data_IF_196501096264
#
_entry.id   IF_196501096264
#
_cell.length_a   1.000
_cell.length_b   1.000
_cell.length_c   1.000
_cell.angle_alpha   90.00
_cell.angle_beta   90.00
_cell.angle_gamma   90.00
#
_symmetry.space_group_name_H-M   'P 1'
#
loop_
_entity.id
_entity.type
_entity.pdbx_description
1 polymer ?
#
# COMPACT_ATOMS: atom_id res chain seq x y z
N UNK A 1 5.68 5.98 -16.89
CA UNK A 1 5.03 4.51 -16.40
C UNK A 1 4.75 5.18 -14.81
N UNK A 2 3.61 4.50 -14.61
CA UNK A 2 3.14 4.14 -12.54
C UNK A 2 4.03 3.22 -12.30
N UNK A 3 4.20 3.02 -10.88
CA UNK A 3 4.84 1.99 -9.88
C UNK A 3 3.81 2.18 -8.66
N UNK A 4 2.76 0.92 -8.45
CA UNK A 4 2.07 0.94 -7.56
C UNK A 4 3.35 -0.17 -6.46
N UNK A 5 3.68 0.24 -5.59
CA UNK A 5 4.42 -0.61 -4.75
C UNK A 5 4.06 -0.99 -3.43
N UNK A 6 3.50 -1.93 -3.14
CA UNK A 6 2.38 -2.62 -2.30
C UNK A 6 4.04 -2.75 -1.30
N UNK A 7 3.78 -2.18 0.01
CA UNK A 7 4.62 -2.75 1.23
C UNK A 7 4.01 -3.75 1.89
N UNK A 8 4.85 -5.00 2.58
CA UNK A 8 4.69 -5.65 3.51
C UNK A 8 5.97 -6.84 3.22
N UNK A 9 5.87 -7.56 4.11
CA UNK A 9 6.96 -8.35 4.39
C UNK A 9 7.18 -9.70 3.57
N UNK A 10 8.27 -10.27 2.86
CA UNK A 10 7.56 -11.80 2.02
C UNK A 10 7.69 -12.75 3.08
N UNK A 11 7.66 -13.91 2.80
CA UNK A 11 7.01 -14.84 3.00
C UNK A 11 5.53 -15.18 3.81
N UNK A 12 4.98 -16.70 3.73
CA UNK A 12 3.95 -17.30 3.83
C UNK A 12 3.69 -16.52 4.97
N UNK A 13 3.92 -16.52 6.15
CA UNK A 13 4.18 -16.37 7.50
C UNK A 13 3.00 -15.05 7.82
N UNK A 14 4.18 -13.88 6.33
CA UNK A 14 3.32 -12.61 6.27
C UNK A 14 1.83 -12.51 5.45
N UNK A 15 2.04 -13.34 4.92
CA UNK A 15 1.13 -12.83 3.90
C UNK A 15 -0.66 -12.47 4.29
N UNK A 16 -0.88 -13.23 5.77
CA UNK A 16 -2.21 -12.83 6.17
C UNK A 16 -1.99 -11.49 7.55
N UNK A 17 -0.95 -11.01 7.37
CA UNK A 17 -0.96 -10.07 8.49
C UNK A 17 -1.29 -8.48 7.89
N UNK A 18 -1.68 -7.91 9.31
CA UNK A 18 -2.39 -6.18 8.84
C UNK A 18 -0.99 -5.40 8.15
N UNK A 19 0.20 -5.97 8.65
CA UNK A 19 1.48 -5.52 7.77
C UNK A 19 1.51 -5.41 6.46
N UNK A 20 0.81 -6.42 6.14
CA UNK A 20 0.90 -7.09 4.38
C UNK A 20 -0.25 -6.15 3.76
N UNK A 21 -1.00 -5.24 4.34
CA UNK A 21 -2.28 -4.77 3.71
C UNK A 21 -2.23 -4.13 2.73
N UNK A 22 -1.14 -3.78 2.83
CA UNK A 22 -0.99 -3.19 1.26
C UNK A 22 -0.80 -3.82 -0.09
N UNK A 23 0.08 -5.30 0.15
CA UNK A 23 0.64 -6.12 -1.29
C UNK A 23 -0.93 -6.86 -0.90
N UNK A 24 -2.05 -6.66 0.17
CA UNK A 24 -3.68 -7.55 -0.27
C UNK A 24 -4.27 -6.76 -1.25
N UNK A 25 -4.13 -5.46 -0.85
CA UNK A 25 -5.30 -4.60 -1.35
C UNK A 25 -4.35 -4.83 -3.08
N UNK A 26 -3.56 -4.06 -3.18
CA UNK A 26 -2.86 -4.33 -4.58
C UNK A 26 -3.37 -6.18 -5.28
N UNK A 27 -2.69 -6.82 -4.67
CA UNK A 27 -3.25 -8.54 -5.37
C UNK A 27 -5.03 -7.80 -5.56
N UNK A 28 -5.85 -7.87 -4.48
CA UNK A 28 -7.31 -7.51 -5.06
C UNK A 28 -7.50 -6.83 -6.32
N UNK A 29 -6.98 -5.45 -6.61
CA UNK A 29 -6.73 -4.66 -7.72
C UNK A 29 -6.36 -5.19 -8.95
N UNK A 30 -5.31 -5.71 -8.97
CA UNK A 30 -4.81 -6.72 -10.12
C UNK A 30 -6.26 -7.53 -10.14
N UNK A 31 -6.59 -8.54 -9.70
CA UNK A 31 -7.63 -8.97 -10.20
C UNK A 31 -8.84 -8.69 -10.93
N UNK A 32 -9.02 -7.31 -10.07
CA UNK A 32 -10.65 -6.61 -10.71
C UNK A 32 -9.76 -6.11 -11.89
N UNK A 33 -8.66 -5.34 -11.99
CA UNK A 33 -8.33 -5.18 -13.59
C UNK A 33 -7.78 -6.21 -14.14
N UNK A 34 -7.68 -7.58 -14.36
CA UNK A 34 -7.45 -8.76 -14.67
C UNK A 34 -6.26 -8.72 -15.85
N UNK A 35 -5.23 -8.36 -14.14
CA UNK A 35 -3.68 -8.13 -14.58
C UNK A 35 -3.44 -9.69 -14.68
N UNK A 36 -2.21 -10.34 -15.38
CA UNK A 36 -1.29 -11.09 -15.32
C UNK A 36 -0.86 -11.80 -13.87
N UNK A 37 -0.15 -12.60 -13.97
CA UNK A 37 0.36 -13.21 -12.82
C UNK A 37 1.34 -12.27 -12.24
N UNK A 38 1.98 -12.58 -11.34
CA UNK A 38 3.46 -12.33 -10.42
C UNK A 38 4.09 -12.68 -11.07
N UNK A 39 5.35 -12.18 -11.24
CA UNK A 39 7.00 -12.69 -12.02
C UNK A 39 8.31 -12.27 -11.07
N UNK A 40 8.93 -13.05 -10.59
CA UNK A 40 10.33 -12.25 -10.11
C UNK A 40 11.01 -11.39 -11.31
N UNK A 41 11.22 -9.73 -10.56
CA UNK A 41 12.28 -9.54 -11.07
C UNK A 41 13.49 -9.13 -10.61
N UNK A 42 14.34 -9.49 -10.78
CA UNK A 42 15.80 -9.80 -10.06
C UNK A 42 16.82 -8.34 -10.58
N UNK A 43 16.49 -7.43 -11.79
CA UNK A 43 16.65 -5.99 -11.40
C UNK A 43 16.15 -4.66 -10.37
N UNK A 44 14.86 -5.15 -10.41
CA UNK A 44 14.14 -4.38 -9.24
C UNK A 44 13.98 -4.76 -8.28
N UNK A 45 14.55 -6.10 -7.64
CA UNK A 45 14.54 -7.19 -6.41
C UNK A 45 13.36 -7.07 -5.69
N UNK A 46 12.05 -8.01 -6.70
CA UNK A 46 10.74 -8.15 -6.10
C UNK A 46 10.07 -8.88 -6.97
N UNK A 47 9.12 -9.14 -6.96
CA UNK A 47 7.82 -9.23 -7.14
C UNK A 47 7.16 -8.58 -8.09
N UNK A 48 6.48 -8.85 -9.61
CA UNK A 48 5.66 -7.70 -9.91
C UNK A 48 4.75 -8.44 -11.26
N UNK A 49 3.62 -7.20 -11.91
CA UNK A 49 3.25 -7.76 -12.83
C UNK A 49 2.60 -6.00 -13.42
N UNK A 50 3.05 -6.33 -14.72
CA UNK A 50 2.66 -5.20 -15.10
C UNK A 50 0.97 -5.04 -16.01
N UNK A 51 0.77 -3.96 -16.29
CA UNK A 51 -0.51 -3.73 -17.66
C UNK A 51 -0.97 -2.27 -17.68
N UNK A 52 -2.01 -2.08 -17.61
CA UNK A 52 -2.73 -0.47 -17.93
C UNK A 52 -3.26 -0.21 -16.75
N UNK A 53 -3.45 1.06 -16.58
CA UNK A 53 -4.67 1.72 -15.41
C UNK A 53 -4.95 3.21 -16.85
N UNK A 54 -6.23 2.60 -17.02
CA UNK A 54 -6.66 3.60 -17.97
C UNK A 54 -5.97 4.10 -19.14
N UNK A 55 -5.26 2.92 -19.89
CA UNK A 55 -4.59 3.21 -21.08
C UNK A 55 -2.82 3.47 -20.90
N UNK A 56 -3.33 3.86 -19.23
CA UNK A 56 -1.67 4.63 -19.24
C UNK A 56 -0.73 3.03 -18.84
N UNK A 57 0.44 3.35 -18.94
CA UNK A 57 1.51 2.04 -19.00
C UNK A 57 1.41 2.03 -17.36
N UNK A 58 1.26 0.84 -16.10
CA UNK A 58 1.87 0.76 -15.26
C UNK A 58 2.44 -0.76 -14.65
N UNK A 59 2.79 -0.75 -13.63
CA UNK A 59 3.01 -1.92 -13.03
C UNK A 59 2.64 -2.41 -11.26
N UNK A 60 2.68 -3.09 -10.74
CA UNK A 60 1.96 -3.62 -9.31
C UNK A 60 4.15 -4.65 -9.47
N UNK A 61 4.59 -3.88 -7.61
CA UNK A 61 6.09 -4.06 -7.10
C UNK A 61 5.85 -4.47 -6.36
N UNK A 62 5.72 -5.66 -5.54
CA UNK A 62 6.34 -6.12 -3.88
C UNK A 62 8.01 -6.30 -3.81
N UNK A 63 8.41 -5.42 -2.96
CA UNK A 63 9.93 -5.70 -2.72
C UNK A 63 10.08 -6.90 -2.04
N UNK A 64 10.95 -7.97 -2.77
CA UNK A 64 11.61 -9.20 -1.81
C UNK A 64 12.21 -9.07 -0.38
N UNK A 65 12.21 -7.71 0.04
CA UNK A 65 13.01 -7.11 1.49
C UNK A 65 12.37 -7.13 2.11
N UNK A 66 12.28 -7.29 3.73
CA UNK A 66 11.77 -7.02 4.96
C UNK A 66 11.12 -5.51 4.91
N UNK A 67 10.09 -5.39 5.11
CA UNK A 67 9.76 -3.80 5.15
C UNK A 67 10.59 -2.72 5.73
N UNK A 68 11.46 -3.22 6.90
CA UNK A 68 12.26 -1.64 7.03
C UNK A 68 13.45 -1.95 6.09
N UNK A 69 13.77 -2.51 4.25
CA UNK A 69 14.28 -2.34 3.83
C UNK A 69 13.96 -2.33 2.26
N UNK A 70 12.23 -1.77 1.99
CA UNK A 70 11.49 -1.75 1.01
C UNK A 70 11.76 -0.54 0.28
N UNK A 71 12.89 0.81 1.02
CA UNK A 71 13.30 1.72 0.26
C UNK A 71 14.58 1.25 -0.83
N UNK A 72 15.15 0.26 -0.61
CA UNK A 72 16.11 -0.28 -1.79
C UNK A 72 15.60 -0.43 -3.14
N UNK A 73 14.08 -1.47 -3.17
CA UNK A 73 13.32 -1.18 -4.34
C UNK A 73 13.09 0.10 -4.87
N UNK A 74 12.35 1.11 -3.77
CA UNK A 74 11.96 2.50 -4.32
C UNK A 74 13.05 2.85 -5.16
N UNK A 75 14.14 3.07 -4.63
CA UNK A 75 15.23 3.66 -5.55
C UNK A 75 15.81 3.24 -6.74
N UNK A 76 15.35 1.96 -6.97
CA UNK A 76 15.75 1.81 -8.38
C UNK A 76 14.24 1.79 -9.48
N UNK A 77 13.45 2.33 -8.60
CA UNK A 77 12.08 3.13 -9.18
C UNK A 77 12.28 4.23 -9.87
N UNK A 78 12.72 4.87 -8.78
CA UNK A 78 12.84 6.54 -8.59
C UNK A 78 11.19 6.90 -7.99
N UNK A 79 11.65 8.44 -7.70
CA UNK A 79 10.09 8.99 -7.85
C UNK A 79 8.76 9.22 -8.46
N UNK A 80 9.05 9.24 -9.94
CA UNK A 80 8.64 9.22 -10.76
C UNK A 80 7.28 8.65 -10.89
N UNK A 81 6.34 8.99 -11.01
CA UNK A 81 5.41 8.29 -11.42
C UNK A 81 4.51 7.02 -10.04
N UNK A 82 5.51 7.15 -8.64
CA UNK A 82 5.30 6.31 -7.63
C UNK A 82 4.33 6.11 -7.19
N UNK A 83 3.36 5.34 -6.56
CA UNK A 83 2.28 5.72 -5.52
C UNK A 83 2.63 4.08 -4.50
N UNK A 84 3.04 4.55 -3.50
CA UNK A 84 3.18 4.00 -2.69
C UNK A 84 1.59 3.26 -2.05
N UNK A 85 1.27 1.98 -1.46
CA UNK A 85 0.50 1.24 -0.85
C UNK A 85 0.69 0.56 0.14
N UNK A 86 -0.11 1.16 1.83
CA UNK A 86 0.90 0.84 2.73
C UNK A 86 -0.60 0.79 3.51
N UNK A 87 -0.41 -0.40 5.23
CA UNK A 87 -0.95 -0.31 6.20
C UNK A 87 -1.24 1.11 6.96
N UNK A 88 -1.76 1.34 7.69
CA UNK A 88 -2.40 2.69 8.32
C UNK A 88 -3.15 2.86 9.55
N UNK A 89 -2.12 2.63 10.75
CA UNK A 89 -2.92 2.45 11.99
C UNK A 89 -3.83 3.94 12.47
N UNK A 90 -3.92 4.87 12.42
CA UNK A 90 -4.44 6.14 12.40
C UNK A 90 -6.06 5.98 11.77
N UNK A 91 -5.99 5.03 10.25
CA UNK A 91 -7.23 4.56 9.92
C UNK A 91 -7.99 3.49 10.07
N UNK A 92 -9.21 3.26 10.38
CA UNK A 92 -9.63 2.28 10.52
C UNK A 92 -10.04 1.44 9.29
N UNK A 93 -10.10 -0.01 9.73
CA UNK A 93 -10.30 -1.51 9.04
C UNK A 93 -12.07 -0.74 7.41
N UNK A 94 -11.78 -0.98 6.37
CA UNK A 94 -12.51 -0.35 5.14
C UNK A 94 -12.65 1.15 4.95
N UNK A 95 -11.82 1.70 5.83
CA UNK A 95 -11.83 3.10 5.32
C UNK A 95 -10.10 2.91 4.71
N UNK A 96 -10.01 3.64 3.19
CA UNK A 96 -8.43 4.22 2.67
C UNK A 96 -8.14 6.01 2.54
N UNK A 97 -7.05 6.30 2.59
CA UNK A 97 -6.82 7.90 2.15
C UNK A 97 -5.97 7.87 1.08
N UNK A 98 -5.80 8.76 -0.16
CA UNK A 98 -4.68 9.57 -0.63
C UNK A 98 -4.16 10.17 0.35
N UNK A 99 -2.65 10.38 0.17
CA UNK A 99 -1.65 11.78 0.43
C UNK A 99 -1.09 11.95 -0.50
N UNK A 100 -0.03 13.12 0.03
CA UNK A 100 1.39 13.41 -1.24
C UNK A 100 1.79 14.12 0.13
N UNK A 101 3.18 14.33 0.05
CA UNK A 101 4.27 14.66 0.19
C UNK A 101 4.34 14.80 1.69
N UNK A 102 4.37 13.64 2.69
CA UNK A 102 4.02 13.15 4.19
C UNK A 102 5.12 12.59 4.90
N UNK A 103 5.46 13.13 6.06
CA UNK A 103 6.64 11.95 7.18
C UNK A 103 5.79 10.82 6.97
N UNK A 104 6.87 9.84 7.67
CA UNK A 104 6.49 8.45 7.15
C UNK A 104 5.68 8.02 8.34
N UNK A 105 5.07 9.24 9.57
CA UNK A 105 3.69 8.59 10.71
C UNK A 105 4.05 7.28 11.71
N UNK A 106 5.70 7.32 11.57
CA UNK A 106 6.10 6.00 12.13
C UNK A 106 6.15 4.87 11.63
N UNK A 107 5.95 4.34 10.67
CA UNK A 107 5.63 3.47 9.24
C UNK A 107 7.20 3.07 8.75
N UNK A 108 7.75 1.71 9.32
CA UNK A 108 8.84 1.66 9.21
C UNK A 108 9.55 1.50 7.18
N UNK A 109 8.74 0.71 6.88
CA UNK A 109 8.67 0.56 5.60
C UNK A 109 8.47 1.80 4.60
N UNK A 110 7.70 2.58 5.16
CA UNK A 110 7.56 4.43 4.34
C UNK A 110 8.77 5.02 4.78
N UNK A 111 9.05 5.16 6.64
CA UNK A 111 10.44 5.49 6.24
C UNK A 111 11.39 5.12 5.76
N UNK A 112 12.05 3.88 5.28
CA UNK A 112 12.73 3.30 4.21
C UNK A 112 12.79 4.04 2.94
N UNK A 113 11.16 4.28 2.97
CA UNK A 113 11.37 4.43 0.93
C UNK A 113 11.95 5.74 0.87
N UNK A 114 11.12 6.74 2.26
CA UNK A 114 11.58 7.76 2.18
C UNK A 114 13.44 8.30 2.16
N UNK A 115 13.74 7.96 2.38
CA UNK A 115 15.18 7.55 3.50
C UNK A 115 15.68 7.42 1.99
N UNK A 116 15.59 6.05 1.05
CA UNK A 116 16.40 6.04 0.26
C UNK A 116 15.99 7.09 -0.58
N UNK A 117 15.32 7.29 -1.32
CA UNK A 117 14.52 8.21 -2.54
C UNK A 117 15.34 9.65 -2.07
N UNK A 118 14.91 10.48 -0.90
CA UNK A 118 15.95 11.18 -0.32
C UNK A 118 14.67 12.28 -0.36
N UNK A 119 13.40 12.31 -0.45
CA UNK A 119 12.08 13.09 -0.67
C UNK A 119 10.93 12.26 0.07
N UNK A 120 9.64 12.88 0.28
CA UNK A 120 8.48 12.45 0.27
C UNK A 120 7.94 12.63 -0.75
N UNK A 121 7.75 13.31 -1.59
CA UNK A 121 7.34 13.58 -2.53
C UNK A 121 6.35 12.68 -3.78
N UNK A 122 5.82 11.67 -2.99
CA UNK A 122 5.18 10.31 -3.76
C UNK A 122 3.48 10.38 -3.48
N UNK A 123 2.81 10.02 -4.17
CA UNK A 123 1.52 9.79 -3.94
C UNK A 123 1.38 8.24 -2.98
N UNK A 124 0.28 8.53 -2.16
CA UNK A 124 0.37 7.24 -1.02
C UNK A 124 -1.41 6.70 -1.23
N UNK A 125 -1.67 5.42 -1.26
CA UNK A 125 -2.82 4.80 -0.72
C UNK A 125 -2.60 4.18 0.76
N UNK A 126 -2.84 4.95 1.69
CA UNK A 126 -2.95 5.28 2.74
C UNK A 126 -4.25 3.60 3.39
N UNK A 127 -3.93 2.68 3.49
CA UNK A 127 -4.98 1.66 4.08
C UNK A 127 -5.70 1.33 5.80
N UNK A 128 -6.73 1.67 5.93
CA UNK A 128 -6.75 1.64 7.25
C UNK A 128 -7.01 0.07 8.01
N UNK A 129 -6.05 -0.20 8.76
CA UNK A 129 -5.76 -1.50 9.89
C UNK A 129 -6.05 -1.02 11.21
N UNK A 130 -6.85 -0.16 11.85
CA UNK A 130 -6.94 0.18 12.83
C UNK A 130 -8.53 -0.45 13.04
N UNK A 131 -8.92 -1.04 14.58
CA UNK A 131 -9.83 -1.34 15.58
C UNK A 131 -10.37 0.01 15.80
N UNK A 132 -11.78 -0.30 15.39
CA UNK A 132 -12.70 1.01 16.54
C UNK A 132 -13.25 0.56 18.09
N UNK A 133 -13.01 1.40 19.07
CA UNK A 133 -13.66 0.55 20.48
C UNK A 133 -15.38 0.98 20.08
N UNK A 134 -15.71 0.52 21.26
CA UNK A 134 -17.39 0.89 21.63
C UNK A 134 -17.73 1.53 21.14
N UNK A 135 -17.55 2.92 21.16
CA UNK A 135 -17.64 4.29 21.47
C UNK A 135 -17.06 5.02 19.58
N UNK A 136 -16.66 3.91 18.74
CA UNK A 136 -16.73 4.15 17.13
C UNK A 136 -15.20 4.72 17.03
N UNK A 137 -14.30 4.95 18.80
CA UNK A 137 -12.90 6.05 18.08
C UNK A 137 -12.05 4.65 17.55
N UNK A 138 -10.76 5.55 16.62
CA UNK A 138 -10.15 4.61 16.50
C UNK A 138 -9.32 4.03 17.74
N UNK A 139 -8.95 2.74 17.74
CA UNK A 139 -7.78 2.53 18.82
C UNK A 139 -6.44 2.53 18.03
N UNK A 140 -5.73 3.28 17.99
CA UNK A 140 -4.23 2.93 17.69
C UNK A 140 -2.97 2.20 19.11
N UNK A 141 -2.83 1.47 18.61
CA UNK A 141 -2.00 0.98 19.33
C UNK A 141 -0.51 1.71 19.47
N UNK A 142 -0.16 1.04 20.77
CA UNK A 142 1.34 2.27 20.84
C UNK A 142 2.75 1.35 21.63
N UNK A 143 3.75 2.03 21.25
CA UNK A 143 4.90 1.17 21.83
C UNK A 143 5.41 -0.04 21.59
N UNK A 144 5.31 -1.00 22.09
CA UNK A 144 6.05 -2.43 22.07
C UNK A 144 4.29 -3.23 21.25
N UNK A 145 3.08 -2.98 21.49
CA UNK A 145 2.46 -3.75 21.36
C UNK A 145 1.79 -3.08 19.95
N UNK A 146 2.46 -1.84 19.33
CA UNK A 146 2.07 -1.83 17.78
C UNK A 146 2.76 -2.63 16.47
N UNK A 147 4.07 -3.01 17.23
CA UNK A 147 4.62 -4.33 16.35
C UNK A 147 3.61 -5.36 16.36
N UNK A 148 3.58 -6.22 17.13
CA UNK A 148 2.54 -7.25 17.55
C UNK A 148 1.27 -7.09 17.09
N UNK A 149 0.83 -5.65 17.32
CA UNK A 149 -0.59 -5.40 16.49
C UNK A 149 -0.49 -5.69 14.75
N UNK A 150 0.52 -5.06 14.43
CA UNK A 150 0.97 -4.88 12.77
C UNK A 150 0.87 -6.45 12.21
N UNK A 151 2.17 -7.13 12.67
CA UNK A 151 2.46 -8.25 12.51
C UNK A 151 1.11 -9.55 12.79
N UNK A 152 0.55 -9.08 13.69
CA UNK A 152 -0.76 -10.22 13.71
C UNK A 152 -1.56 -10.32 12.98
N UNK A 153 -2.16 -11.31 12.81
CA UNK A 153 -2.92 -12.28 11.46
C UNK A 153 -4.26 -11.61 11.26
N UNK A 154 -4.76 -10.95 10.09
CA UNK A 154 -6.01 -10.67 10.31
C UNK A 154 -7.01 -11.74 9.83
N UNK A 155 -8.24 -11.35 10.80
CA UNK A 155 -9.92 -12.21 10.83
C UNK A 155 -10.23 -12.58 9.17
N UNK A 156 -10.93 -13.42 9.22
CA UNK A 156 -12.03 -13.04 7.96
C UNK A 156 -12.66 -12.21 7.59
N UNK A 157 -13.18 -11.31 9.01
CA UNK A 157 -13.76 -10.20 8.77
C UNK A 157 -13.27 -9.20 8.34
N UNK A 158 -12.01 -9.10 8.96
CA UNK A 158 -10.53 -8.04 8.43
C UNK A 158 -9.95 -7.88 6.70
N UNK A 159 -10.08 -9.23 6.49
CA UNK A 159 -9.82 -9.45 5.34
C UNK A 159 -10.68 -9.15 4.39
N UNK A 160 -12.10 -9.92 4.51
CA UNK A 160 -12.91 -9.23 3.01
C UNK A 160 -13.58 -7.85 3.44
N UNK A 161 -12.92 -7.03 4.48
CA UNK A 161 -13.14 -5.44 4.58
C UNK A 161 -12.11 -5.14 3.60
N UNK A 162 -10.73 -5.17 3.39
CA UNK A 162 -9.49 -5.18 2.84
C UNK A 162 -9.95 -5.07 1.37
N UNK A 163 -10.65 -6.63 1.16
CA UNK A 163 -11.15 -6.90 -0.67
C UNK A 163 -12.16 -6.11 -1.03
N UNK A 164 -12.83 -5.17 -0.29
CA UNK A 164 -14.05 -4.71 -0.14
C UNK A 164 -13.42 -2.85 -0.45
N UNK A 165 -12.79 -2.52 0.18
CA UNK A 165 -11.49 -1.11 0.06
C UNK A 165 -10.78 -1.64 -1.26
N UNK A 166 -10.11 -2.86 -1.99
CA UNK A 166 -9.69 -2.29 -2.79
C UNK A 166 -10.46 -2.60 -4.13
N UNK A 167 -11.50 -2.57 -4.01
CA UNK A 167 -12.48 -2.15 -5.48
C UNK A 167 -12.62 -0.66 -5.24
N UNK A 168 -12.64 0.11 -4.08
CA UNK A 168 -12.69 1.48 -4.21
C UNK A 168 -11.23 2.05 -4.24
N UNK A 169 -10.41 1.27 -4.26
CA UNK A 169 -8.46 1.96 -4.56
C UNK A 169 -8.56 1.65 -6.15
N UNK A 170 -9.07 0.92 -6.91
CA UNK A 170 -9.15 0.26 -7.81
C UNK A 170 -9.56 1.56 -8.67
N UNK A 171 -10.71 2.28 -8.08
CA UNK A 171 -11.07 3.43 -8.81
C UNK A 171 -10.75 4.80 -8.43
N UNK A 172 -9.86 4.68 -7.37
CA UNK A 172 -9.22 5.78 -6.95
C UNK A 172 -7.67 5.85 -7.93
N UNK A 173 -7.56 4.80 -7.69
CA UNK A 173 -5.97 4.59 -8.92
C UNK A 173 -6.40 5.30 -10.23
N UNK A 174 -7.01 4.72 -10.90
CA UNK A 174 -7.71 4.87 -11.90
C UNK A 174 -8.28 6.76 -12.12
N UNK A 175 -8.52 7.45 -11.05
CA UNK A 175 -9.08 8.81 -10.76
C UNK A 175 -7.82 9.57 -10.81
N UNK A 176 -6.50 8.96 -10.23
CA UNK A 176 -5.53 9.75 -9.98
C UNK A 176 -4.21 9.58 -11.40
N UNK A 177 -5.10 8.44 -12.41
CA UNK A 177 -4.40 8.62 -13.82
C UNK A 177 -4.84 9.29 -14.97
N UNK A 178 -6.16 9.44 -14.66
CA UNK A 178 -6.83 10.17 -15.62
C UNK A 178 -7.05 11.75 -15.30
N UNK A 179 -7.60 12.07 -14.38
CA UNK A 179 -7.87 13.23 -13.50
C UNK A 179 -6.59 13.87 -12.94
N UNK A 180 -5.68 12.79 -12.37
CA UNK A 180 -4.67 13.90 -11.59
C UNK A 180 -4.83 13.46 -9.61
N UNK A 181 -3.89 13.40 -9.15
CA UNK A 181 -3.55 13.15 -7.93
C UNK A 181 -4.77 14.25 -7.46
N UNK A 182 -4.55 15.42 -7.72
CA UNK A 182 -5.66 16.47 -6.99
C UNK A 182 -7.23 16.33 -6.77
N UNK A 183 -7.52 15.94 -8.08
CA UNK A 183 -9.04 15.63 -7.89
C UNK A 183 -9.20 14.42 -7.20
N UNK A 184 -7.97 13.47 -7.78
CA UNK A 184 -8.56 12.28 -7.00
C UNK A 184 -8.48 12.47 -5.34
N UNK A 185 -8.18 12.73 -4.82
CA UNK A 185 -7.47 13.43 -3.28
C UNK A 185 -8.75 13.95 -2.67
N UNK A 186 -9.21 15.25 -3.66
CA UNK A 186 -10.62 15.63 -3.33
C UNK A 186 -11.51 14.51 -3.07
N UNK A 187 -11.95 13.57 -4.57
CA UNK A 187 -13.20 12.73 -4.32
C UNK A 187 -12.89 11.44 -3.33
N UNK A 188 -11.75 11.21 -3.37
CA UNK A 188 -12.08 10.08 -2.21
C UNK A 188 -10.84 9.94 -0.81
N UNK A 189 -11.28 11.75 -0.29
CA UNK A 189 -10.56 11.62 0.87
C UNK A 189 -12.59 11.95 2.18
#
# INVERSE_FOLDING_TARGET
MHTLLGLGNPGSEYENTRHNAGRIVLNEVMKIWGWGRMFRSAELGGEMSEGAISGASARVLFPDTYMNHSGRVAKKVGVEGLIVVYDEVDLPFGEFKLSYSRGAGGHNGLKSVIDELGTPDFLRVRVGVAQRNWFGRVVRPRGDRLADYVLGELTKKERSKLEEVAKEVSKALESVVKEGREKAMTKYN
#
